data_IF_841994803066
#
_entry.id   IF_841994803066
#
_cell.length_a   1.000
_cell.length_b   1.000
_cell.length_c   1.000
_cell.angle_alpha   90.00
_cell.angle_beta   90.00
_cell.angle_gamma   90.00
#
_symmetry.space_group_name_H-M   'P 1'
#
loop_
_entity.id
_entity.type
_entity.pdbx_description
1 polymer ?
#
# COMPACT_ATOMS: atom_id res chain seq x y z
N UNK A 1 44.46 -14.74 -38.91
CA UNK A 1 42.45 -13.84 -39.62
C UNK A 1 42.01 -14.50 -38.63
N UNK A 2 41.53 -14.05 -37.28
CA UNK A 2 40.49 -14.26 -36.84
C UNK A 2 38.99 -13.97 -37.04
N UNK A 3 38.46 -15.10 -36.58
CA UNK A 3 36.93 -14.32 -37.36
C UNK A 3 36.17 -14.13 -36.07
N UNK A 4 35.55 -12.84 -35.85
CA UNK A 4 34.79 -12.80 -34.91
C UNK A 4 33.19 -13.49 -35.51
N UNK A 5 32.97 -14.11 -33.66
CA UNK A 5 31.94 -14.39 -33.79
C UNK A 5 30.76 -13.84 -32.31
N UNK A 6 30.33 -12.44 -32.60
CA UNK A 6 29.44 -12.10 -31.80
C UNK A 6 29.19 -12.52 -30.18
N UNK A 7 29.47 -11.30 -29.61
CA UNK A 7 28.89 -11.56 -28.51
C UNK A 7 27.20 -10.94 -28.13
N UNK A 8 26.16 -11.71 -27.83
CA UNK A 8 24.77 -11.54 -27.51
C UNK A 8 25.19 -10.46 -25.96
N UNK A 9 24.74 -9.44 -25.73
CA UNK A 9 24.58 -8.77 -25.11
C UNK A 9 23.16 -8.68 -24.52
N UNK A 10 22.43 -9.47 -23.80
CA UNK A 10 20.70 -9.39 -23.22
C UNK A 10 21.23 -8.46 -22.43
N UNK A 11 21.00 -7.26 -22.47
CA UNK A 11 20.69 -6.26 -21.51
C UNK A 11 18.87 -6.81 -20.74
N UNK A 12 19.92 -6.95 -19.50
CA UNK A 12 18.50 -7.72 -18.67
C UNK A 12 17.82 -6.46 -17.68
N UNK A 13 17.01 -6.02 -18.57
CA UNK A 13 16.16 -4.86 -18.42
C UNK A 13 15.34 -5.16 -16.82
N UNK A 14 16.11 -5.47 -15.81
CA UNK A 14 14.96 -6.15 -14.74
C UNK A 14 14.48 -4.45 -14.39
N UNK A 15 13.44 -4.15 -14.92
CA UNK A 15 12.47 -2.85 -14.25
C UNK A 15 12.52 -3.66 -12.35
N UNK A 16 13.15 -2.69 -11.61
CA UNK A 16 13.06 -2.47 -10.22
C UNK A 16 11.83 -2.68 -9.99
N UNK A 17 11.25 -3.55 -9.24
CA UNK A 17 9.69 -3.43 -8.74
C UNK A 17 9.67 -2.07 -7.35
N UNK A 18 8.45 -1.55 -7.97
CA UNK A 18 8.38 -0.25 -6.69
C UNK A 18 8.57 -0.16 -4.87
N UNK A 19 9.35 0.54 -4.60
CA UNK A 19 9.25 -0.33 -3.01
C UNK A 19 7.78 0.31 -2.47
N UNK A 20 7.27 -0.17 -1.91
CA UNK A 20 6.04 0.14 -1.69
C UNK A 20 6.05 -0.46 0.06
N UNK A 21 5.62 0.59 1.08
CA UNK A 21 5.19 0.27 2.53
C UNK A 21 3.73 0.29 2.62
N UNK A 22 3.62 -0.22 4.03
CA UNK A 22 2.01 -0.53 4.44
C UNK A 22 1.77 0.50 5.03
N UNK A 23 0.82 1.29 5.46
CA UNK A 23 0.29 2.68 5.72
C UNK A 23 0.86 2.32 7.25
N UNK A 24 1.32 3.06 7.98
CA UNK A 24 1.50 3.22 9.05
C UNK A 24 2.88 2.61 9.82
N UNK A 25 3.12 1.60 8.55
CA UNK A 25 4.40 0.69 9.10
C UNK A 25 5.71 1.86 8.99
N UNK A 26 6.57 1.33 10.14
CA UNK A 26 8.01 2.16 9.77
C UNK A 26 8.89 2.11 9.36
N UNK A 27 9.28 2.96 8.44
CA UNK A 27 10.24 3.35 7.51
C UNK A 27 11.62 3.48 8.21
N UNK A 28 12.35 3.12 7.56
CA UNK A 28 14.00 2.77 7.85
C UNK A 28 14.99 3.35 6.44
N UNK A 29 15.42 4.45 6.94
CA UNK A 29 16.49 4.49 5.68
C UNK A 29 17.85 5.00 6.21
N UNK A 30 19.02 4.56 5.73
CA UNK A 30 19.91 4.74 5.46
C UNK A 30 20.59 6.12 4.58
N UNK A 31 21.23 7.30 5.74
CA UNK A 31 21.79 8.32 4.32
C UNK A 31 23.64 8.46 5.06
N UNK A 32 23.79 9.09 3.60
CA UNK A 32 25.21 9.53 3.47
C UNK A 32 25.63 11.12 3.25
N UNK A 33 26.44 11.72 4.10
CA UNK A 33 26.15 13.12 3.67
C UNK A 33 27.43 13.52 3.04
N UNK A 34 27.65 14.70 2.53
CA UNK A 34 29.31 14.97 1.89
C UNK A 34 30.09 15.94 3.34
N UNK A 35 30.87 15.74 3.42
CA UNK A 35 32.36 16.17 3.99
C UNK A 35 31.75 17.71 4.39
N UNK A 36 31.28 18.69 3.75
CA UNK A 36 30.82 20.18 4.73
C UNK A 36 29.31 19.95 5.24
N UNK A 37 28.67 18.53 5.22
CA UNK A 37 27.22 18.85 5.82
C UNK A 37 27.47 19.09 7.15
N UNK A 38 25.87 19.84 7.85
CA UNK A 38 26.18 20.46 9.27
C UNK A 38 25.04 19.83 10.29
N UNK A 39 25.33 19.93 11.31
CA UNK A 39 24.45 19.04 12.16
C UNK A 39 22.90 19.71 12.06
N UNK A 40 22.88 20.67 11.04
CA UNK A 40 21.39 20.97 10.94
C UNK A 40 21.16 20.92 9.90
N UNK A 41 21.42 19.86 9.35
CA UNK A 41 20.86 18.81 7.79
C UNK A 41 19.52 17.66 8.41
N UNK A 42 18.96 17.84 7.20
CA UNK A 42 17.79 17.18 7.97
C UNK A 42 16.95 16.41 6.72
N UNK A 43 16.32 15.51 6.72
CA UNK A 43 15.65 14.43 5.76
C UNK A 43 14.34 14.93 6.48
N UNK A 44 13.35 15.28 5.35
CA UNK A 44 11.82 15.46 5.01
C UNK A 44 11.52 14.27 4.21
N UNK A 45 9.91 14.12 4.30
CA UNK A 45 8.73 13.10 3.71
C UNK A 45 8.43 13.78 2.79
N UNK A 46 7.97 13.63 1.47
CA UNK A 46 7.12 14.51 0.90
C UNK A 46 6.43 13.62 -0.57
N UNK A 47 5.35 14.32 -0.38
CA UNK A 47 4.31 13.36 -1.54
C UNK A 47 5.02 14.27 -2.80
N UNK A 48 5.05 13.56 -3.91
CA UNK A 48 5.99 13.49 -5.19
C UNK A 48 5.36 14.29 -5.96
N UNK A 49 3.96 14.59 -5.86
CA UNK A 49 2.76 15.17 -6.57
C UNK A 49 2.89 17.02 -6.06
N UNK A 50 3.06 16.68 -4.68
CA UNK A 50 3.23 18.47 -3.87
C UNK A 50 4.48 19.35 -3.98
N UNK A 51 5.56 18.76 -4.44
CA UNK A 51 6.53 19.83 -4.82
C UNK A 51 6.96 19.83 -6.89
N UNK A 52 6.51 21.33 -7.11
CA UNK A 52 7.09 21.15 -8.51
C UNK A 52 8.60 21.33 -8.93
N UNK A 53 9.30 21.23 -7.73
CA UNK A 53 10.73 22.02 -8.26
C UNK A 53 11.52 20.45 -7.34
N UNK A 54 12.51 20.19 -7.53
CA UNK A 54 13.49 19.15 -7.35
C UNK A 54 14.76 19.57 -7.08
N UNK A 55 15.00 21.00 -6.97
CA UNK A 55 16.19 22.11 -6.32
C UNK A 55 15.82 22.15 -5.08
N UNK A 56 14.39 22.79 -4.47
CA UNK A 56 13.91 23.52 -3.63
C UNK A 56 12.98 23.08 -3.11
N UNK A 57 12.14 22.83 -1.99
CA UNK A 57 11.47 22.42 -1.21
C UNK A 57 10.55 23.63 -0.92
N UNK A 58 9.33 23.52 -1.55
CA UNK A 58 8.51 25.14 -0.95
C UNK A 58 7.14 24.71 -0.42
N UNK A 59 6.75 23.13 -0.13
CA UNK A 59 5.98 22.16 0.66
C UNK A 59 6.68 22.41 2.05
N UNK A 60 6.10 22.32 3.06
CA UNK A 60 5.73 21.92 4.28
C UNK A 60 6.12 20.21 4.15
N UNK A 61 7.07 19.69 4.94
CA UNK A 61 6.90 18.70 5.32
C UNK A 61 5.91 18.14 6.12
N UNK A 62 4.98 19.41 6.83
CA UNK A 62 4.09 18.65 7.76
C UNK A 62 4.30 18.27 9.09
N UNK A 63 5.77 18.44 9.58
CA UNK A 63 6.48 17.92 10.87
C UNK A 63 7.21 16.75 10.77
N UNK A 64 6.99 15.98 9.20
CA UNK A 64 7.81 15.00 9.01
C UNK A 64 9.34 15.20 8.49
N UNK A 65 9.57 15.31 9.15
CA UNK A 65 11.29 15.55 9.28
C UNK A 65 12.45 15.34 10.60
N UNK A 66 13.36 14.94 9.92
CA UNK A 66 14.44 14.50 11.11
C UNK A 66 15.62 15.12 10.89
N UNK A 67 16.36 15.67 12.15
CA UNK A 67 17.60 15.90 11.52
C UNK A 67 18.73 14.73 11.80
N UNK A 68 19.74 14.80 10.89
CA UNK A 68 20.24 13.77 10.73
C UNK A 68 21.41 13.32 11.42
N UNK A 69 22.06 14.20 12.31
CA UNK A 69 22.59 14.76 13.34
C UNK A 69 22.26 14.69 14.57
N UNK A 70 22.67 14.04 15.96
CA UNK A 70 22.25 13.98 17.12
C UNK A 70 22.36 15.84 17.74
N UNK A 71 21.67 16.73 18.35
CA UNK A 71 21.81 17.71 18.85
C UNK A 71 23.27 17.60 19.90
N UNK A 72 23.08 17.27 20.49
CA UNK A 72 24.71 16.14 21.38
C UNK A 72 25.24 15.48 20.66
N UNK A 73 26.48 15.25 20.12
CA UNK A 73 27.21 14.62 19.67
C UNK A 73 28.42 14.91 18.38
N UNK A 74 29.59 14.05 17.99
CA UNK A 74 30.02 14.69 16.91
C UNK A 74 29.35 14.30 15.70
N UNK A 75 29.83 15.26 14.53
CA UNK A 75 28.70 14.98 13.01
C UNK A 75 29.08 13.72 12.55
N UNK A 76 28.43 12.88 11.95
CA UNK A 76 28.60 11.64 11.49
C UNK A 76 28.18 11.72 9.99
N UNK A 77 29.32 11.49 9.09
CA UNK A 77 29.46 10.84 7.85
C UNK A 77 28.12 10.46 7.01
N UNK A 78 27.52 9.65 7.89
CA UNK A 78 26.41 8.48 7.74
C UNK A 78 26.10 8.29 8.75
N UNK A 79 24.45 7.79 8.78
CA UNK A 79 24.06 7.28 9.58
C UNK A 79 22.34 6.60 8.90
N UNK A 80 21.84 6.13 10.54
CA UNK A 80 20.33 5.70 9.66
C UNK A 80 19.42 6.95 10.51
N UNK A 81 17.75 6.45 10.14
CA UNK A 81 17.18 7.37 10.92
C UNK A 81 15.83 6.16 10.54
N UNK A 82 15.14 7.09 11.29
CA UNK A 82 13.47 5.85 11.38
C UNK A 82 12.22 6.75 12.00
N UNK A 83 11.14 6.71 10.43
CA UNK A 83 10.44 7.52 10.25
C UNK A 83 9.31 6.60 11.10
N UNK A 84 8.19 7.44 11.96
CA UNK A 84 7.61 6.28 12.63
C UNK A 84 6.36 7.41 13.23
N UNK A 85 5.18 7.24 13.61
CA UNK A 85 4.22 7.66 14.13
C UNK A 85 4.12 8.69 13.54
N UNK A 86 4.31 10.20 14.16
CA UNK A 86 3.76 11.61 13.11
C UNK A 86 5.06 12.04 12.30
N UNK A 87 5.91 11.41 12.18
CA UNK A 87 6.67 11.40 11.44
C UNK A 87 6.57 10.56 9.77
N UNK A 88 5.78 9.59 9.72
CA UNK A 88 4.83 9.06 8.65
C UNK A 88 3.67 9.73 8.14
N UNK A 89 3.82 9.94 6.72
CA UNK A 89 2.49 10.25 6.28
C UNK A 89 1.27 9.19 6.17
N UNK A 90 0.24 9.77 7.16
CA UNK A 90 -0.66 9.01 7.39
C UNK A 90 -1.98 9.14 5.96
N UNK A 91 -1.21 9.05 5.10
CA UNK A 91 -1.84 9.14 3.94
C UNK A 91 -1.20 8.29 2.40
N UNK A 92 -2.26 7.50 1.99
CA UNK A 92 -1.88 6.67 0.58
C UNK A 92 -0.99 7.62 -0.10
N UNK A 93 -0.18 7.14 -1.49
CA UNK A 93 0.26 7.64 -2.79
C UNK A 93 1.63 7.43 -2.66
N UNK A 94 2.37 8.24 -3.42
CA UNK A 94 4.16 8.03 -4.36
C UNK A 94 4.55 9.21 -2.97
N UNK A 95 5.36 8.99 -2.54
CA UNK A 95 6.30 9.86 -1.62
C UNK A 95 8.44 9.63 -1.96
N UNK A 96 8.72 10.66 -1.47
CA UNK A 96 10.26 10.62 -2.17
C UNK A 96 10.73 11.42 -0.41
N UNK A 97 11.99 10.86 -0.08
CA UNK A 97 12.76 11.42 0.95
C UNK A 97 13.53 12.62 -0.08
N UNK A 98 14.03 13.78 0.86
CA UNK A 98 14.64 14.80 0.37
C UNK A 98 15.77 15.46 1.57
N UNK A 99 16.92 15.35 1.14
CA UNK A 99 18.11 15.38 2.05
C UNK A 99 18.30 17.20 1.73
N UNK A 100 18.10 17.96 2.78
CA UNK A 100 18.19 19.28 3.38
C UNK A 100 19.47 19.49 4.08
N UNK A 101 20.43 20.60 3.60
CA UNK A 101 21.45 21.43 4.23
C UNK A 101 21.60 22.56 5.21
N UNK A 102 21.93 22.23 6.26
CA UNK A 102 21.99 23.53 6.86
C UNK A 102 20.95 24.34 7.21
N UNK A 103 19.60 23.87 7.75
CA UNK A 103 18.62 24.33 7.93
C UNK A 103 17.64 25.00 6.46
N UNK A 104 18.42 25.04 5.69
CA UNK A 104 18.06 25.46 4.52
C UNK A 104 16.73 24.46 3.68
N UNK A 105 16.04 24.93 2.54
CA UNK A 105 15.11 24.35 1.70
C UNK A 105 16.02 23.88 0.91
N UNK A 106 16.74 24.06 0.29
CA UNK A 106 17.64 23.26 -1.08
C UNK A 106 17.92 22.12 -1.19
N UNK A 107 17.68 21.34 -1.69
CA UNK A 107 17.39 19.70 -1.74
C UNK A 107 18.95 19.30 -2.50
N UNK A 108 19.13 18.56 -1.52
CA UNK A 108 20.84 17.90 -1.54
C UNK A 108 20.46 16.67 -2.59
N UNK A 109 19.69 15.61 -2.27
CA UNK A 109 19.58 14.51 -3.23
C UNK A 109 18.04 14.50 -2.77
N UNK A 110 17.49 13.80 -3.64
CA UNK A 110 16.09 13.07 -3.56
C UNK A 110 16.12 11.13 -3.94
N UNK A 111 15.43 10.58 -3.05
CA UNK A 111 15.18 9.23 -2.98
C UNK A 111 14.73 8.99 -4.65
N UNK A 112 15.07 7.77 -5.04
CA UNK A 112 13.94 7.19 -5.18
C UNK A 112 12.13 7.22 -5.03
N UNK A 113 11.26 7.51 -5.78
CA UNK A 113 9.66 7.52 -5.46
C UNK A 113 9.68 6.01 -4.48
N UNK A 114 8.81 6.10 -3.71
CA UNK A 114 8.24 4.62 -2.82
C UNK A 114 6.69 5.37 -3.05
N UNK A 115 5.99 3.91 -2.61
CA UNK A 115 4.75 4.01 -2.15
C UNK A 115 3.95 3.61 -0.75
N UNK A 116 3.44 4.44 -0.39
CA UNK A 116 2.57 4.26 1.11
C UNK A 116 1.50 3.91 0.64
N UNK A 117 0.95 2.71 1.27
CA UNK A 117 -0.39 1.81 0.18
C UNK A 117 -1.23 1.55 1.57
N UNK A 118 -2.43 1.14 1.60
CA UNK A 118 -3.28 0.12 2.68
C UNK A 118 -2.53 -1.36 2.55
N UNK A 119 -2.93 -1.67 3.61
CA UNK A 119 -2.55 -3.31 3.57
C UNK A 119 -3.88 -4.06 3.15
N UNK A 120 -3.36 -4.58 1.89
CA UNK A 120 -4.47 -5.10 0.97
C UNK A 120 -4.54 -6.56 1.44
N UNK A 121 -3.23 -7.17 2.31
CA UNK A 121 -3.63 -8.76 2.90
C UNK A 121 -4.84 -8.57 3.85
N UNK A 122 -4.75 -7.39 4.99
CA UNK A 122 -5.85 -7.36 6.08
C UNK A 122 -7.24 -7.15 5.38
N UNK A 123 -7.71 -6.45 4.43
CA UNK A 123 -8.51 -5.97 3.69
C UNK A 123 -9.35 -7.74 2.79
N UNK A 124 -8.13 -7.96 2.11
CA UNK A 124 -8.85 -9.35 1.92
C UNK A 124 -9.17 -10.53 2.38
N UNK A 125 -8.22 -10.57 3.94
CA UNK A 125 -9.00 -11.65 5.16
C UNK A 125 -9.77 -11.10 5.57
N UNK A 126 -10.26 -9.88 5.77
CA UNK A 126 -11.48 -9.21 6.62
C UNK A 126 -12.63 -9.49 5.53
N UNK A 127 -12.62 -9.12 4.19
CA UNK A 127 -13.62 -9.50 3.18
C UNK A 127 -13.80 -11.12 2.69
N UNK A 128 -12.45 -11.83 3.11
CA UNK A 128 -13.04 -13.24 3.03
C UNK A 128 -13.22 -13.72 4.37
N UNK A 129 -13.40 -13.11 5.56
CA UNK A 129 -13.80 -13.91 6.39
C UNK A 129 -15.40 -13.52 6.80
N UNK A 130 -15.43 -12.07 5.71
CA UNK A 130 -17.06 -11.50 5.50
C UNK A 130 -18.00 -12.65 5.25
N UNK A 131 -17.47 -13.02 3.93
CA UNK A 131 -18.10 -13.75 2.74
C UNK A 131 -18.41 -14.95 3.32
N UNK A 132 -17.18 -16.06 3.95
CA UNK A 132 -17.76 -16.88 4.59
C UNK A 132 -18.64 -16.96 5.62
N UNK A 133 -19.16 -16.06 6.67
CA UNK A 133 -19.51 -15.98 7.64
C UNK A 133 -21.38 -15.86 6.63
N UNK A 134 -21.08 -14.92 5.55
CA UNK A 134 -22.56 -14.86 5.04
C UNK A 134 -23.15 -16.22 4.61
N UNK A 135 -22.30 -16.89 3.93
CA UNK A 135 -23.07 -18.23 3.51
C UNK A 135 -22.79 -19.11 4.30
N UNK A 136 -21.93 -19.21 5.54
CA UNK A 136 -22.31 -20.56 6.19
C UNK A 136 -23.57 -20.05 6.99
N UNK A 137 -23.95 -18.76 7.11
CA UNK A 137 -25.20 -18.77 7.30
C UNK A 137 -26.43 -19.30 7.31
N UNK A 138 -26.72 -19.88 5.67
CA UNK A 138 -27.28 -20.47 4.86
C UNK A 138 -27.21 -22.63 4.89
N UNK A 139 -26.03 -22.82 5.56
CA UNK A 139 -25.64 -24.33 5.61
C UNK A 139 -27.05 -24.82 6.97
N UNK A 140 -27.34 -24.41 7.80
CA UNK A 140 -28.20 -24.73 9.05
C UNK A 140 -29.71 -25.58 8.66
N UNK A 141 -30.68 -25.40 7.15
CA UNK A 141 -31.36 -26.14 6.83
C UNK A 141 -31.34 -27.17 5.81
N UNK A 142 -30.98 -28.09 5.86
CA UNK A 142 -30.78 -29.27 5.49
C UNK A 142 -31.15 -30.78 6.03
N UNK A 143 -32.46 -30.70 7.10
CA UNK A 143 -32.71 -31.93 7.14
C UNK A 143 -33.91 -33.11 5.94
N UNK A 144 -33.07 -33.86 5.70
CA UNK A 144 -33.47 -35.04 4.76
C UNK A 144 -33.92 -34.86 3.14
N UNK A 145 -33.11 -36.10 3.13
CA UNK A 145 -33.49 -36.61 1.49
C UNK A 145 -34.57 -36.00 0.78
N UNK A 146 -33.58 -35.48 -0.06
CA UNK A 146 -33.86 -35.22 -1.26
C UNK A 146 -32.61 -35.20 -2.61
N UNK A 147 -32.46 -36.00 -3.46
CA UNK A 147 -31.73 -36.14 -4.25
C UNK A 147 -32.06 -35.67 -5.18
N UNK A 148 -32.03 -34.35 -5.23
CA UNK A 148 -32.01 -33.38 -6.69
C UNK A 148 -31.57 -32.11 -6.11
N UNK A 149 -30.20 -31.76 -6.97
CA UNK A 149 -30.01 -30.23 -7.20
C UNK A 149 -29.50 -29.60 -5.91
N UNK A 150 -29.47 -29.70 -5.11
CA UNK A 150 -29.00 -28.70 -4.38
C UNK A 150 -27.74 -28.29 -3.82
N UNK A 151 -27.59 -27.40 -5.37
CA UNK A 151 -26.71 -25.96 -5.56
C UNK A 151 -26.05 -25.25 -4.09
N UNK A 152 -25.12 -26.22 -3.58
CA UNK A 152 -24.43 -25.18 -2.56
C UNK A 152 -23.38 -24.33 -2.57
N UNK A 153 -23.99 -23.17 -1.93
CA UNK A 153 -23.03 -21.88 -2.15
C UNK A 153 -21.76 -22.55 -1.80
N UNK A 154 -20.95 -22.31 -3.16
CA UNK A 154 -19.48 -22.79 -2.56
C UNK A 154 -18.42 -21.39 -1.40
N UNK A 155 -18.47 -21.99 0.00
CA UNK A 155 -17.99 -21.35 0.62
C UNK A 155 -16.39 -20.89 -0.12
N UNK A 156 -15.74 -19.76 -0.31
CA UNK A 156 -14.81 -19.79 -0.32
C UNK A 156 -13.58 -19.73 0.97
N UNK A 157 -12.47 -20.55 0.86
CA UNK A 157 -11.10 -21.15 1.93
C UNK A 157 -10.52 -20.07 1.68
N UNK A 158 -10.29 -19.18 0.75
CA UNK A 158 -8.81 -18.23 0.25
C UNK A 158 -9.41 -17.27 -0.57
N UNK A 159 -8.23 -16.32 -0.43
CA UNK A 159 -9.23 -14.68 -1.25
C UNK A 159 -9.27 -14.89 -2.75
N UNK A 160 -8.04 -16.27 -3.67
CA UNK A 160 -8.02 -16.43 -5.04
C UNK A 160 -9.44 -17.41 -5.09
N UNK A 161 -10.42 -17.63 -3.86
CA UNK A 161 -11.38 -18.76 -4.75
C UNK A 161 -12.53 -18.12 -5.39
N UNK A 162 -13.34 -18.64 -5.74
CA UNK A 162 -14.21 -18.05 -6.37
C UNK A 162 -15.21 -18.34 -5.66
N UNK A 163 -16.59 -16.98 -5.30
CA UNK A 163 -17.94 -17.70 -4.51
C UNK A 163 -18.78 -17.81 -5.49
N UNK A 164 -19.82 -19.22 -5.85
CA UNK A 164 -20.43 -19.49 -6.67
C UNK A 164 -22.01 -19.33 -5.97
N UNK A 165 -23.07 -18.83 -6.88
CA UNK A 165 -24.41 -19.27 -6.46
C UNK A 165 -24.99 -18.52 -5.36
N UNK A 166 -24.62 -17.87 -5.14
CA UNK A 166 -24.76 -16.56 -3.74
C UNK A 166 -26.04 -15.84 -4.43
N UNK A 167 -26.76 -16.05 -3.15
CA UNK A 167 -28.52 -15.28 -3.22
C UNK A 167 -28.12 -13.85 -2.83
N UNK A 168 -29.10 -13.18 -3.64
CA UNK A 168 -29.49 -11.50 -3.90
C UNK A 168 -29.07 -11.23 -2.20
N UNK A 169 -29.38 -11.58 -0.97
CA UNK A 169 -29.56 -11.37 0.29
C UNK A 169 -27.87 -11.68 0.77
N UNK A 170 -27.49 -12.54 0.43
CA UNK A 170 -26.00 -12.68 0.45
C UNK A 170 -25.34 -11.66 0.25
N UNK A 171 -25.30 -11.37 -1.01
CA UNK A 171 -24.34 -10.52 -1.59
C UNK A 171 -25.11 -8.59 -0.86
N UNK A 172 -26.32 -8.89 -0.65
CA UNK A 172 -26.94 -7.45 0.35
C UNK A 172 -25.87 -7.14 1.27
N UNK A 173 -25.54 -8.47 2.29
CA UNK A 173 -25.16 -8.24 3.54
C UNK A 173 -23.98 -8.63 3.75
N UNK A 174 -23.26 -8.93 2.48
CA UNK A 174 -22.07 -8.43 2.15
C UNK A 174 -21.83 -6.65 2.14
N UNK A 175 -22.31 -6.43 1.00
CA UNK A 175 -22.11 -5.23 0.77
C UNK A 175 -22.36 -4.61 2.07
N UNK A 176 -23.58 -4.69 3.27
CA UNK A 176 -23.52 -3.89 4.21
C UNK A 176 -22.41 -4.41 5.16
N UNK A 177 -22.07 -5.01 5.26
CA UNK A 177 -20.74 -5.84 6.50
C UNK A 177 -19.54 -5.07 5.87
N UNK A 178 -19.42 -4.76 4.41
CA UNK A 178 -18.22 -3.73 3.60
C UNK A 178 -18.32 -2.46 4.28
N UNK A 179 -19.32 -1.77 4.03
CA UNK A 179 -20.09 -0.32 4.29
C UNK A 179 -19.94 -0.62 5.95
N UNK A 180 -20.24 -1.68 6.91
CA UNK A 180 -19.72 -1.43 8.54
C UNK A 180 -18.02 -1.59 8.33
N UNK A 181 -17.50 -2.16 8.12
CA UNK A 181 -16.30 -2.45 8.12
C UNK A 181 -15.32 -1.31 7.44
N UNK A 182 -15.81 -0.74 6.28
CA UNK A 182 -15.00 0.04 5.67
C UNK A 182 -15.35 1.35 5.00
N UNK A 183 -16.66 1.52 5.55
CA UNK A 183 -17.52 2.92 5.40
C UNK A 183 -17.47 2.84 3.95
N UNK A 184 -17.69 1.81 2.64
CA UNK A 184 -17.77 1.70 1.19
C UNK A 184 -19.14 1.33 0.97
N UNK A 185 -19.57 2.36 0.61
CA UNK A 185 -21.19 1.85 -0.46
C UNK A 185 -21.05 1.00 -1.38
N UNK A 186 -21.74 0.18 -2.33
CA UNK A 186 -22.13 -0.17 -3.66
C UNK A 186 -23.31 -1.00 -4.04
N UNK A 187 -23.86 -0.96 -4.82
CA UNK A 187 -24.66 -1.62 -5.18
C UNK A 187 -24.79 -3.35 -4.93
N UNK A 188 -25.09 -4.24 -4.78
CA UNK A 188 -24.92 -5.83 -3.94
C UNK A 188 -24.52 -6.31 -5.37
N UNK A 189 -25.26 -6.02 -6.66
CA UNK A 189 -24.78 -6.55 -8.18
C UNK A 189 -23.04 -6.60 -8.34
N UNK A 190 -22.52 -5.26 -7.63
CA UNK A 190 -20.95 -5.72 -7.61
C UNK A 190 -20.06 -6.66 -7.23
N UNK A 191 -21.12 -7.66 -5.81
CA UNK A 191 -20.56 -8.66 -5.25
C UNK A 191 -20.57 -9.45 -6.37
N UNK A 192 -21.64 -9.85 -6.66
CA UNK A 192 -21.68 -10.76 -8.15
C UNK A 192 -20.85 -10.83 -9.11
N UNK A 193 -20.50 -9.45 -9.65
CA UNK A 193 -20.41 -9.35 -10.70
C UNK A 193 -18.77 -9.59 -10.54
N UNK A 194 -18.18 -9.44 -9.28
CA UNK A 194 -16.36 -9.66 -8.75
C UNK A 194 -16.43 -11.42 -8.60
N UNK A 195 -17.22 -12.04 -8.29
CA UNK A 195 -17.53 -13.62 -7.69
C UNK A 195 -16.19 -13.89 -7.30
N UNK A 196 -15.10 -12.95 -6.94
CA UNK A 196 -14.15 -13.43 -6.50
C UNK A 196 -13.71 -12.68 -5.29
N UNK A 197 -13.27 -13.45 -3.67
CA UNK A 197 -12.69 -12.74 -2.80
C UNK A 197 -11.67 -11.20 -2.63
N UNK A 198 -10.39 -11.82 -3.91
CA UNK A 198 -9.68 -11.03 -4.10
C UNK A 198 -10.17 -9.91 -5.10
N UNK A 199 -11.01 -9.84 -5.88
CA UNK A 199 -11.43 -8.78 -6.78
C UNK A 199 -12.15 -7.95 -6.24
N UNK A 200 -13.05 -8.79 -4.84
CA UNK A 200 -14.07 -7.79 -4.15
C UNK A 200 -13.07 -7.00 -3.34
N UNK A 201 -11.95 -7.24 -2.60
CA UNK A 201 -10.99 -6.65 -1.91
C UNK A 201 -10.46 -5.50 -2.27
N UNK A 202 -9.82 -5.84 -3.63
CA UNK A 202 -9.19 -4.79 -4.55
C UNK A 202 -9.95 -3.70 -5.00
N UNK A 203 -11.27 -4.05 -5.04
CA UNK A 203 -12.30 -3.04 -5.41
C UNK A 203 -12.25 -2.12 -4.64
N UNK A 204 -12.61 -3.03 -2.74
CA UNK A 204 -12.52 -2.27 -1.56
C UNK A 204 -11.10 -1.36 -1.51
N UNK A 205 -10.42 -1.92 -1.76
CA UNK A 205 -8.92 -0.98 -1.59
C UNK A 205 -8.82 0.19 -2.45
N UNK A 206 -9.39 -0.02 -3.82
CA UNK A 206 -9.47 1.27 -4.92
C UNK A 206 -9.89 1.52 -4.48
N UNK A 207 -11.04 1.91 -4.01
CA UNK A 207 -12.81 2.81 -3.34
C UNK A 207 -12.06 3.57 -2.44
N UNK A 208 -11.28 3.02 -1.52
CA UNK A 208 -10.74 4.40 -0.31
C UNK A 208 -9.82 4.82 -0.74
N UNK A 209 -9.16 4.27 -1.63
CA UNK A 209 -8.16 5.65 -2.45
C UNK A 209 -8.82 6.87 -3.03
N UNK A 210 -9.92 6.87 -3.45
CA UNK A 210 -11.38 7.86 -4.05
C UNK A 210 -12.23 8.35 -3.59
N UNK A 211 -12.26 7.84 -2.29
CA UNK A 211 -12.96 8.72 -1.37
C UNK A 211 -12.43 9.63 -0.59
N UNK A 212 -11.03 9.67 0.06
CA UNK A 212 -10.72 10.21 0.58
C UNK A 212 -9.25 11.32 0.08
N UNK A 213 -9.38 11.04 -1.51
CA UNK A 213 -8.78 12.43 -2.25
C UNK A 213 -9.63 13.53 -2.19
#
# INVERSE_FOLDING_TARGET
MTNLSSQQNSDDNRKAEPITFELGVPIHISWTASQNHTRRDWIGIYKVTSNSSKLVTNVSSRGRFVYVSPEEGEVVDSGEVWFKGDLLPWETGTYEFRYHHDDGYEVMTISQPFEIADDLHVIEQSVLTLVQRVLDSDSTHTTNNDYSDSKISKIPNTTSDDYILMKEIHAKHIVYGIKMMFGIDFAWEVVSVDGNVGRLAQRVCILFIHFYC
#
